data_IF_094724772378
#
_entry.id   IF_094724772378
#
_cell.length_a   1.000
_cell.length_b   1.000
_cell.length_c   1.000
_cell.angle_alpha   90.00
_cell.angle_beta   90.00
_cell.angle_gamma   90.00
#
_symmetry.space_group_name_H-M   'P 1'
#
loop_
_entity.id
_entity.type
_entity.pdbx_description
1 polymer ?
#
# COMPACT_ATOMS: atom_id res chain seq x y z
N UNK A 1 6.53 20.24 -21.69
CA UNK A 1 6.29 20.50 -20.74
C UNK A 1 6.33 19.09 -19.93
N UNK A 2 6.45 18.69 -18.53
CA UNK A 2 6.62 16.99 -17.59
C UNK A 2 7.42 16.14 -18.91
N UNK A 3 8.08 15.90 -18.81
CA UNK A 3 8.54 14.93 -19.50
C UNK A 3 9.07 14.04 -18.95
N UNK A 4 9.72 13.95 -18.06
CA UNK A 4 9.93 12.85 -16.62
C UNK A 4 9.06 12.51 -16.70
N UNK A 5 7.58 12.95 -16.01
CA UNK A 5 6.77 12.29 -15.64
C UNK A 5 5.71 11.15 -16.97
N UNK A 6 5.89 11.47 -18.07
CA UNK A 6 5.66 10.93 -19.45
C UNK A 6 6.30 9.84 -19.83
N UNK A 7 7.43 10.14 -19.77
CA UNK A 7 8.54 9.11 -20.16
C UNK A 7 8.82 7.61 -19.57
N UNK A 8 8.21 6.73 -20.63
CA UNK A 8 8.43 5.38 -20.58
C UNK A 8 9.53 4.60 -19.01
N UNK A 9 9.14 4.23 -18.33
CA UNK A 9 10.20 3.61 -17.01
C UNK A 9 9.84 1.50 -17.50
N UNK A 10 11.09 1.08 -16.81
CA UNK A 10 11.37 0.19 -15.84
C UNK A 10 11.05 0.15 -14.88
N UNK A 11 10.09 -0.34 -14.50
CA UNK A 11 9.97 -0.41 -12.73
C UNK A 11 10.09 -1.71 -11.74
N UNK A 12 11.41 -2.67 -11.52
CA UNK A 12 11.64 -3.47 -11.04
C UNK A 12 11.47 -4.73 -12.14
N UNK A 13 11.44 -4.17 -13.77
CA UNK A 13 11.02 -5.45 -14.44
C UNK A 13 9.77 -5.30 -14.89
N UNK A 14 9.21 -4.09 -14.91
CA UNK A 14 7.82 -4.07 -15.27
C UNK A 14 8.03 -2.94 -16.08
N UNK A 15 7.73 -2.64 -17.73
CA UNK A 15 7.26 -1.38 -18.30
C UNK A 15 6.46 -0.73 -17.77
N UNK A 16 6.59 0.56 -17.84
CA UNK A 16 5.37 1.15 -17.35
C UNK A 16 5.51 2.70 -18.35
N UNK A 17 4.04 2.78 -18.75
CA UNK A 17 4.05 4.02 -19.68
C UNK A 17 4.12 5.70 -19.71
N UNK A 18 4.48 5.60 -18.37
CA UNK A 18 4.96 6.96 -17.95
C UNK A 18 4.63 6.51 -16.43
N UNK A 19 5.15 7.55 -15.61
CA UNK A 19 5.66 7.06 -13.85
C UNK A 19 5.10 7.48 -12.90
N UNK A 20 3.52 7.44 -13.17
CA UNK A 20 2.18 7.93 -12.31
C UNK A 20 1.87 6.41 -12.11
N UNK A 21 1.46 6.40 -11.06
CA UNK A 21 0.95 4.85 -9.84
C UNK A 21 -0.34 5.29 -9.39
N UNK A 22 -1.27 4.76 -9.36
CA UNK A 22 -2.40 4.80 -8.41
C UNK A 22 -2.36 3.84 -7.07
N UNK A 23 -2.20 4.64 -6.54
CA UNK A 23 -1.90 4.17 -4.68
C UNK A 23 -2.74 3.04 -4.23
N UNK A 24 -2.33 2.08 -3.38
CA UNK A 24 -3.34 0.75 -3.33
C UNK A 24 -4.49 1.68 -2.07
N UNK A 25 -5.87 1.84 -2.67
CA UNK A 25 -6.67 2.70 -1.81
C UNK A 25 -8.40 1.85 -1.68
N UNK A 26 -8.45 1.63 -0.23
CA UNK A 26 -10.28 1.02 -0.21
C UNK A 26 -11.11 1.95 -0.49
N UNK A 27 -12.16 1.52 -1.41
CA UNK A 27 -13.14 2.12 -2.01
C UNK A 27 -14.61 2.03 -1.26
N UNK A 28 -14.53 1.24 -0.65
CA UNK A 28 -15.98 0.63 0.10
C UNK A 28 -17.06 0.91 -0.65
N UNK A 29 -17.05 0.44 -2.02
CA UNK A 29 -18.02 0.57 -3.10
C UNK A 29 -19.01 -0.74 -3.41
N UNK A 30 -19.85 -0.41 -4.02
CA UNK A 30 -20.62 -1.50 -4.94
C UNK A 30 -19.33 -2.09 -5.74
N UNK A 31 -19.59 -3.35 -6.54
CA UNK A 31 -18.60 -3.74 -7.51
C UNK A 31 -19.10 -3.31 -8.92
N UNK A 32 -20.05 -2.49 -9.14
CA UNK A 32 -20.17 -1.87 -10.30
C UNK A 32 -19.46 -0.40 -10.30
N UNK A 33 -19.35 0.45 -9.19
CA UNK A 33 -18.68 1.62 -8.95
C UNK A 33 -17.42 1.33 -9.11
N UNK A 34 -16.94 0.38 -8.05
CA UNK A 34 -15.86 -0.30 -8.21
C UNK A 34 -15.06 0.08 -9.49
N UNK A 35 -15.60 -0.93 -10.65
CA UNK A 35 -15.32 -0.72 -12.08
C UNK A 35 -15.20 0.33 -12.71
N UNK A 36 -16.14 1.32 -12.62
CA UNK A 36 -16.65 2.44 -12.96
C UNK A 36 -15.46 3.42 -12.49
N UNK A 37 -15.31 3.48 -11.46
CA UNK A 37 -13.62 3.84 -10.66
C UNK A 37 -12.45 3.53 -11.49
N UNK A 38 -12.14 2.16 -11.46
CA UNK A 38 -11.36 1.87 -12.27
C UNK A 38 -10.95 2.27 -13.24
N UNK A 39 -11.79 2.31 -14.38
CA UNK A 39 -11.94 2.62 -15.47
C UNK A 39 -11.97 4.09 -15.65
N UNK A 40 -11.86 5.11 -15.10
CA UNK A 40 -12.18 6.57 -14.89
C UNK A 40 -10.50 6.72 -14.75
N UNK A 41 -9.86 5.96 -13.91
CA UNK A 41 -8.61 6.27 -13.51
C UNK A 41 -7.41 5.54 -14.28
N UNK A 42 -7.85 4.69 -15.10
CA UNK A 42 -6.84 3.45 -15.91
C UNK A 42 -6.73 5.19 -17.41
N UNK A 43 -8.61 5.21 -17.89
CA UNK A 43 -8.21 5.73 -19.17
C UNK A 43 -7.74 6.94 -18.57
N UNK A 44 -7.53 7.62 -17.19
CA UNK A 44 -6.91 9.07 -17.26
C UNK A 44 -5.45 9.06 -17.53
N UNK A 45 -5.12 7.79 -17.94
CA UNK A 45 -3.47 8.12 -18.36
C UNK A 45 -2.72 7.05 -17.01
N UNK A 46 -2.85 6.89 -16.04
CA UNK A 46 -2.28 6.65 -15.15
C UNK A 46 -1.18 5.41 -15.63
N UNK A 47 0.08 4.99 -15.25
CA UNK A 47 0.91 3.56 -16.12
C UNK A 47 -0.01 2.58 -15.01
N UNK A 48 -0.28 2.38 -14.03
CA UNK A 48 0.13 1.31 -12.95
C UNK A 48 -1.31 1.92 -12.09
N UNK A 49 -2.47 0.46 -11.66
CA UNK A 49 -3.01 0.66 -10.84
C UNK A 49 -2.45 -0.82 -9.50
N UNK A 50 -2.60 -0.10 -8.40
CA UNK A 50 -2.03 -1.04 -7.19
C UNK A 50 -3.58 -1.17 -6.60
N UNK A 51 -3.96 -2.40 -6.83
CA UNK A 51 -5.12 -3.35 -6.16
C UNK A 51 -5.19 -3.35 -4.29
N UNK A 52 -5.57 -3.04 -3.82
CA UNK A 52 -5.09 -3.09 -2.19
C UNK A 52 -5.50 -4.17 -1.57
N UNK A 53 -5.14 -4.61 -0.78
CA UNK A 53 -5.63 -5.37 0.28
C UNK A 53 -5.98 -6.77 -0.34
N UNK A 54 -5.40 -7.45 -1.14
CA UNK A 54 -5.57 -8.73 -2.23
C UNK A 54 -5.22 -9.44 -0.53
N UNK A 55 -6.49 -10.73 0.34
CA UNK A 55 -6.16 -11.39 0.75
C UNK A 55 -5.10 -12.59 0.33
N UNK A 56 -3.45 -13.27 1.18
CA UNK A 56 -3.07 -14.44 0.94
C UNK A 56 -3.99 -15.40 1.06
N UNK A 57 -5.06 -15.74 1.75
CA UNK A 57 -5.54 -16.96 1.71
C UNK A 57 -7.13 -16.31 1.54
N UNK A 58 -8.33 -17.15 2.12
CA UNK A 58 -9.55 -17.20 2.09
C UNK A 58 -10.14 -15.65 2.82
N UNK A 59 -10.59 -14.91 2.59
CA UNK A 59 -11.89 -14.25 3.14
C UNK A 59 -13.15 -14.38 3.18
N UNK A 60 -13.33 -14.16 4.67
CA UNK A 60 -14.59 -13.86 5.48
C UNK A 60 -15.43 -12.63 4.72
N UNK A 61 -14.43 -11.55 4.93
CA UNK A 61 -14.86 -10.11 4.81
C UNK A 61 -14.21 -9.76 3.33
N UNK A 62 -14.84 -9.46 2.22
CA UNK A 62 -14.39 -8.79 1.04
C UNK A 62 -14.08 -10.19 -0.12
N UNK A 63 -13.06 -9.66 -1.55
CA UNK A 63 -12.86 -10.90 -2.24
C UNK A 63 -11.61 -11.18 -2.30
N UNK A 64 -11.46 -11.98 -2.65
CA UNK A 64 -10.17 -13.35 -2.21
C UNK A 64 -10.04 -14.13 -3.37
N UNK A 65 -8.85 -13.85 -4.28
CA UNK A 65 -8.49 -14.95 -5.12
C UNK A 65 -8.73 -16.47 -4.82
N UNK A 66 -8.91 -16.84 -3.60
CA UNK A 66 -9.40 -18.18 -3.30
C UNK A 66 -10.91 -18.80 -3.25
N UNK A 67 -11.39 -17.67 -3.78
CA UNK A 67 -12.82 -18.14 -4.28
C UNK A 67 -13.30 -17.60 -5.59
N UNK A 68 -14.56 -18.67 -5.92
CA UNK A 68 -14.56 -18.15 -7.59
C UNK A 68 -14.82 -17.13 -7.92
N UNK A 69 -15.91 -16.37 -6.90
CA UNK A 69 -16.53 -14.73 -7.32
C UNK A 69 -15.41 -13.72 -7.19
N UNK A 70 -14.32 -13.64 -6.37
CA UNK A 70 -13.67 -13.18 -6.23
C UNK A 70 -11.95 -13.19 -7.02
N UNK A 71 -12.42 -14.44 -7.50
CA UNK A 71 -11.14 -14.19 -8.72
C UNK A 71 -11.83 -13.24 -9.89
N UNK A 72 -13.04 -13.60 -10.25
CA UNK A 72 -13.81 -13.14 -11.22
C UNK A 72 -13.90 -11.61 -11.26
N UNK A 73 -13.57 -11.58 -9.90
CA UNK A 73 -13.64 -9.92 -9.73
C UNK A 73 -12.67 -8.94 -10.20
N UNK A 74 -11.41 -10.02 -9.48
CA UNK A 74 -10.07 -9.60 -9.78
C UNK A 74 -9.59 -9.46 -11.61
N UNK A 75 -10.30 -10.26 -12.23
CA UNK A 75 -10.16 -10.77 -13.06
C UNK A 75 -11.01 -9.58 -14.59
N UNK A 76 -11.80 -9.15 -13.95
CA UNK A 76 -12.39 -8.10 -14.71
C UNK A 76 -12.06 -6.22 -14.15
N UNK A 77 -11.48 -6.59 -12.65
CA UNK A 77 -10.89 -5.37 -12.74
C UNK A 77 -9.18 -5.45 -13.53
N UNK A 78 -8.47 -5.97 -13.62
CA UNK A 78 -7.71 -6.31 -14.68
C UNK A 78 -8.00 -6.26 -15.92
N UNK A 79 -8.85 -6.38 -16.84
CA UNK A 79 -9.66 -6.52 -17.78
C UNK A 79 -9.47 -5.03 -18.35
N UNK A 80 -10.61 -4.25 -17.08
CA UNK A 80 -10.94 -3.35 -17.62
C UNK A 80 -9.52 -2.10 -17.20
N UNK A 81 -8.34 -2.79 -16.58
CA UNK A 81 -7.16 -1.36 -16.25
C UNK A 81 -6.25 -1.51 -17.93
N UNK A 82 -6.16 -2.80 -18.62
CA UNK A 82 -5.58 -3.29 -19.55
C UNK A 82 -5.72 -3.20 -20.90
N UNK A 83 -7.68 -2.90 -20.78
CA UNK A 83 -8.61 -2.10 -21.93
C UNK A 83 -7.94 -0.50 -22.13
N UNK A 84 -7.09 0.08 -20.64
CA UNK A 84 -6.97 1.09 -20.99
C UNK A 84 -5.05 1.35 -21.28
N UNK A 85 -4.60 0.61 -21.82
CA UNK A 85 -2.85 0.34 -21.80
C UNK A 85 -2.50 1.10 -20.12
N UNK A 86 -3.35 0.54 -19.14
CA UNK A 86 -2.93 0.32 -17.51
C UNK A 86 -2.28 -1.09 -16.81
N UNK A 87 -1.57 -0.90 -16.11
CA UNK A 87 -0.43 -2.23 -15.53
C UNK A 87 -1.25 -2.31 -14.22
N UNK A 88 -1.23 -3.72 -13.88
CA UNK A 88 -2.35 -4.36 -12.16
C UNK A 88 -1.31 -4.80 -11.40
N UNK A 89 -0.96 -3.88 -10.34
CA UNK A 89 -0.50 -4.60 -9.37
C UNK A 89 -1.11 -5.04 -8.36
N UNK A 90 -1.12 -6.59 -8.10
CA UNK A 90 -1.70 -7.12 -6.58
C UNK A 90 -0.93 -6.82 -5.30
N UNK A 91 -1.38 -5.74 -4.68
CA UNK A 91 -0.82 -5.96 -3.21
C UNK A 91 -1.43 -7.28 -2.12
N UNK A 92 -0.76 -8.17 -1.98
CA UNK A 92 -1.04 -9.14 -1.36
C UNK A 92 -0.88 -8.48 0.16
N UNK A 93 -2.11 -9.25 0.83
CA UNK A 93 -2.21 -8.71 2.18
C UNK A 93 -2.36 -10.13 3.29
N UNK A 94 -1.65 -9.94 4.28
CA UNK A 94 -2.22 -9.97 5.52
C UNK A 94 -2.88 -9.45 6.55
N UNK A 95 -4.26 -9.45 7.18
CA UNK A 95 -4.19 -8.78 8.47
C UNK A 95 -3.65 -9.60 10.00
N UNK A 96 -3.29 -8.63 10.44
CA UNK A 96 -2.56 -8.73 11.80
C UNK A 96 -3.83 -8.35 13.13
N UNK A 97 -4.94 -8.39 11.97
CA UNK A 97 -5.88 -8.60 13.37
C UNK A 97 -6.66 -9.42 14.07
N UNK A 98 -6.32 -9.63 15.80
CA UNK A 98 -7.06 -11.15 16.29
C UNK A 98 -8.34 -11.22 16.19
N UNK A 99 -9.01 -11.97 14.93
CA UNK A 99 -10.58 -12.22 14.91
C UNK A 99 -10.98 -12.59 16.21
N UNK A 100 -10.58 -13.06 17.18
CA UNK A 100 -10.92 -13.64 18.44
C UNK A 100 -11.04 -12.97 19.53
N UNK A 101 -9.58 -11.65 19.33
CA UNK A 101 -10.10 -10.73 20.22
C UNK A 101 -11.11 -9.70 19.81
N UNK A 102 -11.18 -9.33 18.48
CA UNK A 102 -12.41 -8.60 17.54
C UNK A 102 -13.82 -9.72 18.24
N UNK A 103 -14.00 -10.47 18.81
CA UNK A 103 -15.46 -11.10 19.06
C UNK A 103 -15.47 -10.23 20.35
N UNK A 104 -14.56 -10.36 21.31
CA UNK A 104 -14.63 -9.50 22.93
C UNK A 104 -15.34 -8.29 22.89
N UNK A 105 -15.00 -7.57 21.59
CA UNK A 105 -15.71 -5.96 21.36
C UNK A 105 -17.16 -6.00 20.85
N UNK A 106 -17.74 -7.07 20.02
CA UNK A 106 -18.52 -7.23 19.35
C UNK A 106 -20.05 -7.19 20.13
N UNK A 107 -20.27 -7.13 21.78
CA UNK A 107 -21.42 -6.76 22.25
C UNK A 107 -21.19 -5.39 22.77
N UNK A 108 -20.20 -4.69 22.66
CA UNK A 108 -20.07 -3.02 23.20
C UNK A 108 -20.26 -2.43 21.70
N UNK A 109 -19.71 -2.90 20.87
CA UNK A 109 -20.33 -1.95 19.57
C UNK A 109 -21.89 -2.42 19.02
N UNK A 110 -22.65 -3.41 19.42
CA UNK A 110 -23.48 -3.74 18.80
C UNK A 110 -24.60 -2.68 20.28
N UNK A 111 -24.52 -2.70 20.90
CA UNK A 111 -25.14 -1.63 22.19
C UNK A 111 -24.82 -0.43 22.29
N UNK A 112 -24.08 0.11 21.31
CA UNK A 112 -22.92 1.12 21.07
C UNK A 112 -22.42 1.72 22.14
N UNK A 113 -22.21 1.37 23.03
CA UNK A 113 -20.99 1.31 24.40
C UNK A 113 -19.64 1.63 24.05
N UNK A 114 -19.28 1.23 22.65
CA UNK A 114 -17.97 1.23 22.46
C UNK A 114 -18.23 1.66 20.94
N UNK A 115 -17.72 3.20 20.44
CA UNK A 115 -17.60 3.90 19.16
C UNK A 115 -16.75 2.53 18.33
N UNK A 116 -16.82 2.85 17.22
CA UNK A 116 -16.08 2.56 15.93
C UNK A 116 -14.81 3.30 15.63
N UNK A 117 -14.48 4.57 17.04
CA UNK A 117 -13.24 5.45 17.19
C UNK A 117 -12.48 4.84 18.18
N UNK A 118 -13.64 3.96 19.21
CA UNK A 118 -12.82 3.62 20.35
C UNK A 118 -12.18 2.38 20.03
N UNK A 119 -13.41 1.92 19.73
CA UNK A 119 -12.67 0.26 18.51
C UNK A 119 -11.32 0.12 18.05
N UNK A 120 -10.98 0.66 17.06
CA UNK A 120 -9.85 0.79 16.14
C UNK A 120 -8.34 0.45 17.51
N UNK A 121 -8.37 1.90 18.43
CA UNK A 121 -7.33 1.66 19.20
C UNK A 121 -7.66 0.43 20.62
N UNK A 122 -8.36 -0.46 20.61
CA UNK A 122 -8.47 -1.40 21.13
C UNK A 122 -8.04 -2.59 20.33
N UNK A 123 -8.52 -2.43 19.33
CA UNK A 123 -7.96 -3.77 18.57
C UNK A 123 -6.61 -3.90 17.96
N UNK A 124 -5.68 -2.45 18.17
CA UNK A 124 -4.19 -2.10 17.83
C UNK A 124 -3.38 -2.81 18.98
N UNK A 125 -4.66 -2.70 20.26
CA UNK A 125 -3.54 -3.24 21.80
C UNK A 125 -3.41 -4.56 21.78
N UNK A 126 -4.26 -5.39 20.61
CA UNK A 126 -4.41 -6.97 20.46
C UNK A 126 -3.22 -7.31 20.09
N UNK A 127 -2.73 -6.45 19.15
CA UNK A 127 -1.58 -6.75 17.83
C UNK A 127 -0.39 -7.63 18.73
N UNK A 128 0.03 -6.70 18.98
CA UNK A 128 1.23 -7.23 20.05
C UNK A 128 1.30 -8.61 20.75
N UNK A 129 0.24 -8.72 21.58
CA UNK A 129 0.24 -10.15 21.91
C UNK A 129 -0.35 -10.99 20.76
N UNK A 130 -1.20 -11.01 20.02
CA UNK A 130 -1.37 -11.57 18.68
C UNK A 130 0.21 -12.05 17.73
N UNK A 131 1.22 -11.07 17.81
CA UNK A 131 2.15 -11.57 16.64
C UNK A 131 3.20 -12.24 17.73
N UNK A 132 3.47 -12.06 19.27
CA UNK A 132 3.89 -12.25 19.96
C UNK A 132 4.33 -14.05 20.27
N UNK A 133 2.56 -13.86 20.50
CA UNK A 133 2.03 -15.48 20.75
C UNK A 133 2.01 -16.19 19.42
N UNK A 134 1.78 -15.76 18.18
CA UNK A 134 1.66 -16.58 17.38
C UNK A 134 2.27 -17.77 17.26
N UNK A 135 2.23 -19.22 16.84
CA UNK A 135 2.50 -20.46 16.83
C UNK A 135 3.48 -20.30 15.64
N UNK A 136 4.86 -20.68 15.54
CA UNK A 136 5.75 -20.91 15.02
C UNK A 136 5.39 -21.45 13.69
N UNK A 137 4.28 -22.66 13.58
CA UNK A 137 4.40 -23.69 12.17
C UNK A 137 2.97 -22.50 11.42
N UNK A 138 2.07 -21.58 12.39
CA UNK A 138 0.87 -20.43 11.88
C UNK A 138 1.85 -19.50 11.28
N UNK A 139 2.89 -18.75 12.04
CA UNK A 139 4.23 -18.29 11.33
C UNK A 139 4.62 -18.46 9.67
N UNK A 140 4.80 -20.01 9.79
CA UNK A 140 5.35 -20.74 8.53
C UNK A 140 4.80 -20.77 7.21
N UNK A 141 2.84 -20.80 7.91
CA UNK A 141 1.52 -21.23 6.84
C UNK A 141 1.48 -20.02 6.08
N UNK A 142 1.92 -18.51 6.83
CA UNK A 142 1.49 -17.78 6.79
C UNK A 142 2.31 -16.99 5.40
N UNK A 143 3.69 -17.09 5.87
CA UNK A 143 4.84 -16.61 4.94
C UNK A 143 4.46 -17.55 3.84
N UNK A 144 4.62 -19.00 3.80
CA UNK A 144 4.05 -19.59 2.51
C UNK A 144 3.18 -19.54 1.69
N UNK A 145 1.97 -18.54 2.20
CA UNK A 145 0.48 -18.57 1.62
C UNK A 145 0.63 -17.40 0.58
N UNK A 146 1.69 -16.36 0.90
CA UNK A 146 2.01 -15.19 -0.25
C UNK A 146 1.94 -16.00 -1.55
N UNK A 147 3.45 -16.74 -1.28
CA UNK A 147 3.50 -17.52 -3.04
C UNK A 147 2.25 -18.26 -3.61
N UNK A 148 1.35 -18.74 -2.84
CA UNK A 148 0.48 -19.60 -2.83
C UNK A 148 -0.87 -18.26 -4.07
N UNK A 149 -1.13 -17.42 -3.23
CA UNK A 149 -1.70 -16.06 -3.63
C UNK A 149 -0.85 -15.21 -4.89
N UNK A 150 -0.10 -15.33 -4.67
CA UNK A 150 1.16 -14.72 -5.98
C UNK A 150 0.81 -15.70 -7.19
N UNK A 151 0.32 -16.81 -6.92
CA UNK A 151 0.76 -17.61 -8.55
C UNK A 151 -1.15 -17.37 -8.91
N UNK A 152 -2.01 -17.38 -7.93
CA UNK A 152 -3.32 -16.85 -8.09
C UNK A 152 -3.33 -15.76 -9.18
N UNK A 153 -2.54 -14.65 -8.31
CA UNK A 153 -2.86 -13.45 -9.01
C UNK A 153 -2.21 -13.52 -10.03
N UNK A 154 -1.15 -14.05 -10.70
CA UNK A 154 -0.32 -14.19 -11.86
C UNK A 154 -1.81 -14.66 -12.91
N UNK A 155 -2.50 -15.74 -12.78
CA UNK A 155 -3.23 -16.41 -13.19
C UNK A 155 -4.56 -15.73 -13.77
N UNK A 156 -4.48 -14.92 -12.42
CA UNK A 156 -5.87 -13.87 -12.96
C UNK A 156 -5.27 -12.50 -13.75
N UNK A 157 -4.01 -12.65 -13.83
CA UNK A 157 -3.66 -11.77 -14.98
C UNK A 157 -2.65 -9.90 -14.36
N UNK A 158 -2.27 -10.59 -13.35
CA UNK A 158 -1.63 -9.18 -12.49
C UNK A 158 -0.14 -9.58 -12.92
N UNK A 159 0.13 -7.56 -13.66
CA UNK A 159 1.53 -7.75 -13.87
C UNK A 159 2.55 -7.73 -12.94
N UNK A 160 2.38 -7.37 -11.59
CA UNK A 160 3.19 -6.95 -10.41
C UNK A 160 2.56 -8.05 -9.37
N UNK A 161 3.38 -7.99 -8.33
CA UNK A 161 3.19 -8.35 -7.20
C UNK A 161 3.88 -7.17 -6.39
N UNK A 162 2.70 -6.74 -5.10
CA UNK A 162 3.20 -5.88 -4.37
C UNK A 162 3.23 -6.70 -2.69
N UNK A 163 4.28 -6.42 -1.90
CA UNK A 163 4.09 -7.01 -0.43
C UNK A 163 3.80 -5.84 0.59
N UNK A 164 2.10 -6.09 1.15
CA UNK A 164 1.82 -5.38 2.34
C UNK A 164 3.21 -4.90 3.20
N UNK A 165 4.10 -4.66 3.32
CA UNK A 165 4.78 -4.43 4.33
C UNK A 165 4.41 -3.78 5.81
N UNK A 166 2.81 -2.93 5.68
CA UNK A 166 2.90 -2.44 6.67
C UNK A 166 1.52 -3.27 7.80
N UNK A 167 0.94 -4.21 7.71
CA UNK A 167 0.16 -5.07 8.27
C UNK A 167 0.89 -6.16 8.81
N UNK A 168 0.53 -7.39 8.44
CA UNK A 168 0.99 -8.21 9.14
C UNK A 168 2.96 -8.52 9.15
N UNK A 169 3.33 -8.35 7.91
CA UNK A 169 4.79 -8.14 7.72
C UNK A 169 5.41 -6.55 8.57
N UNK A 170 4.61 -5.65 8.73
CA UNK A 170 4.92 -4.39 9.72
C UNK A 170 4.65 -4.94 11.06
N UNK A 171 4.20 -5.53 11.32
CA UNK A 171 3.60 -6.37 12.95
C UNK A 171 4.90 -6.68 13.41
N UNK A 172 5.35 -8.05 12.46
CA UNK A 172 6.49 -8.65 12.53
C UNK A 172 8.10 -7.71 12.48
N UNK A 173 7.99 -6.79 11.66
CA UNK A 173 9.24 -6.00 11.28
C UNK A 173 9.31 -4.88 12.89
N UNK A 174 8.29 -4.68 13.53
CA UNK A 174 8.04 -3.63 14.41
C UNK A 174 8.49 -4.31 16.15
N UNK A 175 9.68 -3.34 16.78
CA UNK A 175 10.22 -3.51 17.74
C UNK A 175 9.13 -3.10 18.75
N UNK A 176 8.39 -2.80 18.54
CA UNK A 176 6.67 -2.13 19.57
C UNK A 176 6.10 -3.16 19.56
N UNK A 177 5.83 -4.09 18.64
CA UNK A 177 4.74 -5.34 18.42
C UNK A 177 5.42 -6.46 18.43
N UNK A 178 6.58 -6.73 18.12
CA UNK A 178 6.85 -7.93 18.03
C UNK A 178 7.83 -8.07 19.43
N UNK A 179 7.44 -9.12 19.89
CA UNK A 179 8.73 -9.14 21.55
C UNK A 179 8.37 -10.57 21.42
N UNK A 180 8.62 -11.58 20.12
CA UNK A 180 9.23 -12.65 20.59
C UNK A 180 10.58 -12.99 20.60
N UNK A 181 11.20 -14.07 21.13
CA UNK A 181 12.52 -14.56 21.93
C UNK A 181 12.56 -15.63 20.84
N UNK A 182 12.20 -15.94 19.69
CA UNK A 182 12.42 -17.10 18.41
C UNK A 182 13.11 -15.89 17.53
N UNK A 183 13.08 -17.16 16.48
CA UNK A 183 14.29 -16.41 15.24
C UNK A 183 12.90 -15.70 14.43
N UNK A 184 12.17 -15.09 14.98
CA UNK A 184 11.49 -13.86 14.21
C UNK A 184 11.05 -12.99 15.15
N UNK A 185 12.01 -12.62 16.72
CA UNK A 185 11.97 -11.56 17.16
C UNK A 185 13.46 -11.15 17.66
N UNK A 186 13.44 -10.12 18.79
CA UNK A 186 14.99 -9.50 18.95
C UNK A 186 15.37 -8.57 18.36
N UNK A 187 16.47 -9.24 17.32
CA UNK A 187 17.19 -8.55 16.55
C UNK A 187 16.29 -8.14 15.62
N UNK A 188 16.85 -6.95 14.53
CA UNK A 188 16.54 -6.47 13.40
C UNK A 188 16.73 -7.72 12.15
N UNK A 189 17.39 -8.25 11.99
CA UNK A 189 17.67 -9.66 11.41
C UNK A 189 16.52 -10.52 11.30
N UNK A 190 16.32 -10.89 12.90
CA UNK A 190 15.46 -11.61 13.05
C UNK A 190 13.91 -11.41 12.79
N UNK A 191 13.25 -9.97 12.79
CA UNK A 191 12.10 -8.96 12.67
C UNK A 191 12.23 -8.89 10.79
N UNK A 192 12.80 -9.29 10.54
CA UNK A 192 12.91 -8.64 8.92
C UNK A 192 12.53 -10.04 8.28
N UNK A 193 12.90 -11.50 9.37
CA UNK A 193 12.70 -12.98 8.72
C UNK A 193 11.29 -12.90 8.23
N UNK A 194 10.09 -12.79 8.29
CA UNK A 194 8.84 -13.04 8.64
C UNK A 194 9.00 -12.22 6.73
N UNK A 195 9.05 -11.02 7.02
CA UNK A 195 8.99 -10.25 5.60
C UNK A 195 9.94 -11.17 4.28
N UNK A 196 11.20 -11.27 4.42
CA UNK A 196 12.21 -12.23 3.86
C UNK A 196 11.21 -13.50 3.07
N UNK A 197 10.76 -14.13 4.47
CA UNK A 197 10.23 -15.58 3.64
C UNK A 197 8.96 -14.96 2.93
N UNK A 198 8.37 -14.09 2.90
CA UNK A 198 6.70 -13.94 2.30
C UNK A 198 7.58 -13.80 0.62
N UNK A 199 8.06 -12.48 0.78
CA UNK A 199 9.18 -12.44 -0.60
C UNK A 199 9.46 -13.95 -1.39
N UNK A 200 10.32 -14.61 -0.45
CA UNK A 200 11.12 -15.69 -1.10
C UNK A 200 10.21 -16.63 -1.38
N UNK A 201 9.01 -16.69 -0.85
CA UNK A 201 8.11 -17.58 -1.00
C UNK A 201 7.60 -17.51 -2.41
N UNK A 202 6.95 -16.09 -2.17
CA UNK A 202 7.00 -15.55 -3.83
C UNK A 202 7.88 -15.54 -5.25
N UNK A 203 9.10 -15.37 -4.91
CA UNK A 203 10.12 -15.55 -6.18
C UNK A 203 10.02 -16.76 -6.33
N UNK A 204 10.59 -18.12 -5.03
CA UNK A 204 10.18 -19.58 -5.69
C UNK A 204 9.53 -19.65 -6.17
N UNK A 205 8.12 -19.27 -5.75
CA UNK A 205 7.00 -20.04 -7.47
C UNK A 205 6.84 -19.13 -8.48
N UNK A 206 7.60 -17.87 -8.97
CA UNK A 206 7.32 -17.06 -9.60
C UNK A 206 8.81 -16.29 -10.10
N UNK A 207 9.81 -17.13 -10.26
CA UNK A 207 11.31 -16.37 -10.70
C UNK A 207 11.44 -14.97 -11.28
N UNK A 208 10.47 -14.83 -12.09
CA UNK A 208 10.41 -13.39 -13.40
C UNK A 208 9.37 -12.52 -13.04
N UNK A 209 8.37 -12.83 -11.58
CA UNK A 209 7.53 -11.76 -11.25
C UNK A 209 8.13 -10.36 -11.00
N UNK A 210 7.76 -9.31 -11.10
CA UNK A 210 8.29 -7.86 -10.20
C UNK A 210 7.40 -8.03 -9.44
N UNK A 211 8.65 -8.07 -7.96
CA UNK A 211 8.31 -8.04 -6.88
C UNK A 211 8.34 -6.56 -6.27
N UNK A 212 7.20 -5.47 -5.70
CA UNK A 212 7.25 -4.41 -5.10
C UNK A 212 7.34 -4.53 -3.42
N UNK A 213 8.32 -4.33 -2.45
CA UNK A 213 7.53 -4.14 -1.56
C UNK A 213 7.36 -2.84 -0.80
N UNK A 214 6.07 -2.54 -0.36
CA UNK A 214 5.49 -1.41 0.17
C UNK A 214 6.31 -1.39 1.62
N UNK A 215 7.39 -0.77 1.65
CA UNK A 215 7.84 -0.84 2.87
C UNK A 215 7.54 0.58 3.68
N UNK A 216 6.86 0.21 5.09
CA UNK A 216 6.59 1.04 6.11
C UNK A 216 7.31 2.17 6.42
N UNK A 217 7.87 2.97 6.83
CA UNK A 217 8.49 3.48 7.51
C UNK A 217 8.23 4.10 8.79
N UNK A 218 9.00 3.62 10.38
CA UNK A 218 8.35 4.28 11.41
C UNK A 218 9.08 5.53 11.89
N UNK A 219 8.44 6.52 12.01
CA UNK A 219 8.96 7.79 12.47
C UNK A 219 9.13 7.90 13.91
N UNK A 220 9.95 7.94 15.03
CA UNK A 220 10.43 7.84 16.04
C UNK A 220 10.01 9.17 16.84
N UNK A 221 10.60 10.76 15.88
CA UNK A 221 10.58 11.72 16.78
C UNK A 221 10.31 12.71 15.32
N UNK A 222 8.86 13.28 16.21
CA UNK A 222 8.28 12.84 16.73
C UNK A 222 7.42 11.68 16.28
N UNK A 223 6.92 10.62 17.62
CA UNK A 223 6.78 9.37 16.88
C UNK A 223 5.48 9.01 16.34
N UNK A 224 5.13 8.49 15.29
CA UNK A 224 4.60 7.98 14.28
C UNK A 224 4.62 6.71 14.05
N UNK A 225 3.59 6.04 13.57
CA UNK A 225 3.49 4.84 13.28
C UNK A 225 3.86 3.49 14.74
N UNK A 226 3.24 2.65 14.76
CA UNK A 226 4.04 1.39 15.57
C UNK A 226 4.06 0.26 14.52
N UNK A 227 3.69 -0.04 13.25
CA UNK A 227 4.29 -1.24 13.09
C UNK A 227 5.32 -0.68 11.74
N UNK A 228 6.02 -1.21 11.26
CA UNK A 228 7.00 -1.07 10.65
C UNK A 228 8.51 -0.93 10.93
N UNK A 229 9.18 -0.25 10.07
CA UNK A 229 10.81 -0.41 10.60
C UNK A 229 11.50 0.71 10.73
N UNK A 230 11.98 1.13 11.81
CA UNK A 230 12.62 2.40 11.97
C UNK A 230 13.52 2.84 11.31
N UNK A 231 14.32 4.05 11.12
CA UNK A 231 14.70 4.48 10.26
C UNK A 231 16.08 3.96 10.25
N UNK A 232 16.84 3.63 11.48
CA UNK A 232 17.77 3.08 11.92
C UNK A 232 18.22 1.76 11.63
N UNK A 233 17.18 0.81 11.13
CA UNK A 233 16.74 -0.48 10.94
C UNK A 233 17.24 -0.25 9.30
N UNK A 234 16.46 0.58 8.80
CA UNK A 234 16.17 0.20 6.86
C UNK A 234 17.94 -0.25 6.34
N UNK A 235 18.90 0.17 7.02
CA UNK A 235 20.34 -1.08 6.55
C UNK A 235 20.51 -2.13 7.07
N UNK A 236 19.42 -2.90 7.76
CA UNK A 236 19.11 -4.06 7.42
C UNK A 236 17.82 -4.67 6.91
N UNK A 237 17.46 -4.14 6.83
CA UNK A 237 15.71 -4.72 6.21
C UNK A 237 15.93 -4.40 4.82
N UNK A 238 16.43 -3.41 4.22
CA UNK A 238 16.40 -3.10 2.75
C UNK A 238 17.48 -4.40 2.32
N UNK A 239 18.65 -4.38 2.61
CA UNK A 239 19.61 -5.23 1.71
C UNK A 239 18.80 -6.84 1.83
N UNK A 240 17.81 -7.20 2.64
CA UNK A 240 17.90 -8.29 2.92
C UNK A 240 16.47 -8.87 2.37
N UNK A 241 15.25 -7.98 2.14
CA UNK A 241 14.80 -8.03 1.17
C UNK A 241 14.96 -7.65 0.02
N UNK A 242 15.99 -7.33 -0.36
CA UNK A 242 16.21 -7.31 -2.03
C UNK A 242 16.99 -7.74 -2.36
N UNK A 243 18.06 -8.94 -1.27
CA UNK A 243 18.50 -9.87 -1.67
C UNK A 243 17.29 -11.08 -1.47
N UNK A 244 16.35 -11.07 -0.90
CA UNK A 244 14.92 -12.38 -0.62
C UNK A 244 14.32 -12.31 -2.40
N UNK A 245 14.46 -11.04 -3.18
CA UNK A 245 14.36 -10.84 -4.42
C UNK A 245 13.27 -9.80 -4.87
N UNK A 246 13.22 -8.80 -3.64
CA UNK A 246 12.01 -7.70 -4.13
C UNK A 246 13.13 -7.13 -5.12
N UNK A 247 12.07 -6.53 -6.54
CA UNK A 247 12.79 -5.62 -7.54
C UNK A 247 12.41 -4.17 -7.44
N UNK A 248 11.39 -3.68 -6.59
CA UNK A 248 10.95 -2.31 -6.60
C UNK A 248 10.98 -1.68 -4.71
N UNK A 249 10.66 -0.71 -4.37
CA UNK A 249 10.07 -0.49 -3.19
C UNK A 249 9.14 0.97 -3.20
N UNK A 250 7.92 0.54 -2.90
CA UNK A 250 6.70 1.66 -2.50
C UNK A 250 6.83 2.14 -0.82
N UNK A 251 7.25 3.24 -1.12
CA UNK A 251 8.10 3.56 0.59
C UNK A 251 7.28 4.47 1.16
N UNK A 252 6.61 4.46 2.16
CA UNK A 252 5.40 5.32 3.04
C UNK A 252 5.28 5.10 4.30
N UNK A 253 4.85 5.93 4.93
CA UNK A 253 4.84 6.10 6.43
C UNK A 253 4.07 5.05 6.91
N UNK A 254 4.76 4.27 8.23
CA UNK A 254 4.06 3.36 9.09
C UNK A 254 2.65 3.54 9.50
N UNK A 255 1.78 2.74 9.89
CA UNK A 255 0.33 2.79 9.97
C UNK A 255 0.44 2.25 11.71
N UNK A 256 -0.86 1.92 12.10
CA UNK A 256 -1.24 1.38 13.21
C UNK A 256 -1.08 2.53 14.62
N UNK A 257 -1.29 3.75 13.92
CA UNK A 257 -1.61 4.94 14.58
C UNK A 257 -3.27 5.69 13.67
N UNK A 258 -3.49 6.69 14.34
CA UNK A 258 -4.13 7.11 13.61
C UNK A 258 -4.40 7.62 12.21
N UNK A 259 -5.39 7.07 11.62
CA UNK A 259 -5.27 7.29 10.09
C UNK A 259 -4.96 8.47 9.62
N UNK A 260 -4.96 9.68 10.53
CA UNK A 260 -4.51 10.91 9.75
C UNK A 260 -3.16 11.45 9.50
N UNK A 261 -2.74 10.45 10.20
CA UNK A 261 -1.10 10.55 10.00
C UNK A 261 -0.72 9.87 8.33
N UNK A 262 -1.85 8.48 8.08
CA UNK A 262 -0.68 7.84 7.00
C UNK A 262 -1.30 8.99 5.79
N UNK A 263 -2.71 8.85 5.82
CA UNK A 263 -3.59 9.98 5.50
C UNK A 263 -3.73 11.77 5.56
N UNK A 264 -2.68 12.30 5.26
CA UNK A 264 -2.49 13.26 6.19
C UNK A 264 -3.03 14.21 5.71
N UNK A 265 -4.57 14.98 6.30
CA UNK A 265 -5.46 16.54 5.78
C UNK A 265 -4.08 17.59 5.54
N UNK A 266 -4.45 18.72 5.22
CA UNK A 266 -3.47 19.85 4.43
C UNK A 266 -2.89 20.20 5.98
N UNK A 267 -3.33 20.34 6.97
CA UNK A 267 -3.23 21.37 8.55
C UNK A 267 -2.76 20.06 9.17
N UNK A 268 -2.72 19.05 9.05
CA UNK A 268 -1.43 17.82 9.68
C UNK A 268 -0.02 18.73 10.18
N UNK A 269 -0.10 18.65 11.40
CA UNK A 269 1.33 19.67 11.80
C UNK A 269 2.66 18.89 11.53
N UNK A 270 2.88 17.37 10.90
CA UNK A 270 4.06 16.87 10.63
C UNK A 270 3.78 16.58 8.85
N UNK A 271 3.00 16.41 8.43
CA UNK A 271 2.72 15.97 6.95
C UNK A 271 2.07 17.01 6.41
N UNK A 272 1.62 18.52 6.51
CA UNK A 272 1.38 19.32 5.71
C UNK A 272 1.83 19.73 4.18
N UNK A 273 3.08 19.73 3.89
CA UNK A 273 4.05 19.43 3.20
C UNK A 273 3.72 18.95 1.59
N UNK A 274 4.18 19.02 0.76
CA UNK A 274 3.85 18.13 -0.95
C UNK A 274 5.31 16.90 -0.69
N UNK A 275 4.78 15.84 -1.27
CA UNK A 275 5.62 14.88 -0.71
C UNK A 275 6.02 14.83 0.63
N UNK A 276 5.45 14.80 1.52
CA UNK A 276 5.43 14.65 3.04
C UNK A 276 6.01 13.57 3.18
N UNK A 277 6.11 12.35 2.72
CA UNK A 277 6.75 10.94 2.93
C UNK A 277 7.94 10.79 2.12
N UNK A 278 8.64 12.04 1.10
CA UNK A 278 9.77 11.59 0.43
C UNK A 278 10.49 12.01 1.43
N UNK A 279 10.97 12.19 2.55
CA UNK A 279 11.82 12.41 3.52
C UNK A 279 12.63 10.49 3.78
N UNK A 280 11.27 9.60 4.18
CA UNK A 280 11.72 8.25 3.84
C UNK A 280 12.62 7.83 2.45
N UNK A 281 12.14 8.59 1.41
CA UNK A 281 12.42 7.58 0.59
C UNK A 281 14.00 7.64 0.30
N UNK A 282 14.32 8.91 0.74
CA UNK A 282 15.67 9.42 0.80
C UNK A 282 16.75 8.61 1.99
N UNK A 283 15.91 8.25 3.04
CA UNK A 283 16.54 7.01 3.86
C UNK A 283 16.76 5.83 3.32
N UNK A 284 15.64 5.29 2.53
CA UNK A 284 15.68 3.97 2.37
C UNK A 284 16.58 4.04 0.66
N UNK A 285 17.06 5.22 -0.20
CA UNK A 285 18.24 5.22 -1.09
C UNK A 285 19.62 5.40 -0.87
N UNK A 286 19.46 5.27 0.42
CA UNK A 286 21.35 5.41 1.76
C UNK A 286 21.53 3.59 1.54
N UNK A 287 20.39 2.78 1.06
CA UNK A 287 20.63 1.43 0.97
C UNK A 287 20.29 0.60 0.43
N UNK A 288 19.68 1.31 -1.46
CA UNK A 288 19.57 0.25 -2.13
C UNK A 288 19.67 1.13 -3.63
N UNK A 289 19.88 0.53 -4.78
CA UNK A 289 19.90 1.04 -6.20
C UNK A 289 18.29 0.78 -6.97
N UNK A 290 17.37 -0.14 -6.50
CA UNK A 290 16.47 -0.75 -6.50
C UNK A 290 15.56 0.97 -7.16
N UNK A 291 14.54 0.76 -8.05
CA UNK A 291 13.26 1.74 -8.02
C UNK A 291 12.53 2.27 -6.81
N UNK A 292 12.30 3.50 -6.30
CA UNK A 292 11.90 3.87 -5.52
C UNK A 292 10.56 4.61 -5.69
N UNK A 293 9.34 4.33 -5.34
CA UNK A 293 7.85 5.32 -5.99
C UNK A 293 7.39 5.24 -4.81
N UNK A 294 7.88 6.61 -5.07
CA UNK A 294 7.30 7.80 -3.26
C UNK A 294 5.54 8.07 -3.03
N UNK A 295 5.25 8.41 -2.01
CA UNK A 295 3.98 8.87 -1.93
C UNK A 295 3.61 10.23 -0.72
N UNK A 296 2.76 10.50 -1.19
CA UNK A 296 2.13 11.37 0.12
C UNK A 296 2.15 12.75 -0.23
N UNK A 297 1.03 13.31 -0.59
CA UNK A 297 0.72 14.96 -0.97
C UNK A 297 1.66 15.29 -2.18
N UNK A 298 1.51 14.24 -3.02
CA UNK A 298 1.75 14.54 -4.80
C UNK A 298 0.67 14.93 -5.23
N UNK A 299 0.65 16.63 -5.21
CA UNK A 299 -0.57 16.52 -5.96
C UNK A 299 -0.40 17.74 -7.01
N UNK A 300 0.88 18.46 -6.89
CA UNK A 300 1.30 19.33 -7.81
C UNK A 300 2.35 18.73 -9.43
N UNK A 301 2.04 18.77 -10.42
CA UNK A 301 3.19 18.61 -11.54
C UNK A 301 4.13 18.99 -11.63
N UNK A 302 4.41 20.59 -10.68
CA UNK A 302 5.70 20.79 -11.39
C UNK A 302 7.02 20.21 -9.99
N UNK A 303 5.94 20.32 -8.77
CA UNK A 303 6.94 19.76 -7.71
C UNK A 303 6.73 18.06 -8.19
N UNK A 304 5.96 17.68 -8.95
CA UNK A 304 6.33 15.90 -9.20
C UNK A 304 7.20 16.05 -10.24
N UNK A 305 7.38 16.59 -10.94
CA UNK A 305 8.55 16.69 -12.36
C UNK A 305 9.57 16.51 -11.72
N UNK A 306 9.69 17.96 -10.95
CA UNK A 306 10.95 18.40 -9.98
C UNK A 306 11.61 16.64 -9.50
N UNK A 307 10.55 16.34 -8.78
CA UNK A 307 11.02 15.20 -8.04
C UNK A 307 12.07 13.79 -8.37
N UNK A 308 11.02 13.63 -9.53
CA UNK A 308 11.13 12.64 -11.03
C UNK A 308 12.53 13.01 -11.62
N UNK A 309 12.85 14.27 -12.14
CA UNK A 309 14.00 14.40 -12.60
C UNK A 309 14.96 14.36 -11.87
N UNK A 310 14.72 15.26 -10.71
CA UNK A 310 15.93 15.35 -9.47
C UNK A 310 16.51 13.86 -9.58
N UNK A 311 15.88 12.48 -9.69
CA UNK A 311 15.92 11.06 -9.17
C UNK A 311 16.16 10.46 -8.07
N UNK A 312 14.92 11.68 -6.88
CA UNK A 312 15.17 11.11 -5.54
C UNK A 312 13.91 10.12 -5.73
N UNK A 313 13.05 10.50 -6.62
CA UNK A 313 11.89 8.79 -6.66
C UNK A 313 11.84 8.49 -8.25
N UNK A 314 11.39 7.20 -8.71
CA UNK A 314 11.69 6.91 -9.85
C UNK A 314 9.89 7.04 -10.53
N UNK A 315 9.16 6.53 -9.13
CA UNK A 315 7.81 6.83 -9.68
C UNK A 315 6.84 7.49 -8.70
N UNK A 316 5.99 8.11 -8.74
CA UNK A 316 5.02 9.05 -7.50
C UNK A 316 3.53 7.81 -7.30
N UNK A 317 3.39 7.47 -6.61
CA UNK A 317 2.26 6.73 -6.75
C UNK A 317 0.99 8.00 -5.79
N UNK A 318 0.07 7.70 -6.25
CA UNK A 318 -1.18 8.99 -6.07
C UNK A 318 -2.50 8.35 -5.40
N UNK A 319 -3.23 8.58 -4.28
CA UNK A 319 -4.34 7.82 -4.26
C UNK A 319 -5.33 9.21 -4.00
N UNK A 320 -5.58 10.15 -3.46
CA UNK A 320 -7.00 11.28 -3.38
C UNK A 320 -6.21 11.81 -4.92
N UNK A 321 -4.94 12.14 -5.18
CA UNK A 321 -4.74 13.01 -6.43
C UNK A 321 -5.83 12.77 -7.83
N UNK A 322 -6.02 11.33 -7.59
CA UNK A 322 -6.06 10.91 -9.23
C UNK A 322 -7.54 10.53 -8.67
N UNK A 323 -8.34 10.62 -7.14
CA UNK A 323 -9.50 10.12 -7.21
C UNK A 323 -10.29 12.35 -7.20
N UNK A 324 -9.17 13.07 -7.13
CA UNK A 324 -10.14 14.15 -7.37
C UNK A 324 -9.82 14.65 -9.04
N UNK A 325 -8.97 14.21 -9.47
CA UNK A 325 -8.93 14.46 -10.69
C UNK A 325 -8.40 13.11 -12.04
N UNK A 326 -9.05 12.15 -12.06
CA UNK A 326 -8.59 11.12 -12.65
C UNK A 326 -7.79 11.40 -13.73
N UNK A 327 -8.24 12.42 -14.83
CA UNK A 327 -7.27 12.62 -15.89
C UNK A 327 -6.02 13.41 -15.83
N UNK A 328 -5.86 13.30 -14.70
CA UNK A 328 -4.38 14.24 -14.50
C UNK A 328 -3.13 14.08 -15.12
N UNK A 329 -2.89 12.78 -15.58
CA UNK A 329 -1.94 12.82 -16.89
C UNK A 329 -2.31 13.05 -18.04
N UNK A 330 -3.44 12.82 -18.38
CA UNK A 330 -3.61 13.00 -19.81
C UNK A 330 -3.91 14.61 -19.93
N UNK A 331 -4.48 15.33 -18.70
CA UNK A 331 -4.16 16.84 -19.18
C UNK A 331 -2.78 17.15 -18.46
N UNK A 332 -1.68 16.67 -18.39
CA UNK A 332 -0.53 17.10 -18.21
C UNK A 332 0.16 16.78 -19.85
N UNK A 333 -0.43 15.40 -20.51
CA UNK A 333 0.10 15.39 -21.92
C UNK A 333 -0.47 15.91 -22.84
N UNK A 334 -1.49 16.47 -22.79
CA UNK A 334 -2.23 17.64 -23.98
C UNK A 334 -1.75 19.02 -23.44
N UNK A 335 -1.21 19.07 -22.40
CA UNK A 335 -0.66 20.87 -22.11
C UNK A 335 -1.70 21.68 -20.96
N UNK A 336 -2.70 21.12 -20.45
CA UNK A 336 -3.74 21.80 -19.68
C UNK A 336 -3.32 21.04 -18.34
N UNK A 337 -2.44 21.59 -17.48
CA UNK A 337 -2.09 21.59 -16.49
C UNK A 337 -2.79 22.48 -15.41
N UNK A 338 -3.34 23.60 -15.98
CA UNK A 338 -4.00 24.46 -15.14
C UNK A 338 -5.40 24.37 -14.95
N UNK A 339 -5.67 23.31 -16.02
CA UNK A 339 -7.46 22.32 -15.71
C UNK A 339 -7.51 21.69 -14.37
N UNK A 340 -6.45 21.16 -14.00
CA UNK A 340 -6.28 20.02 -12.72
C UNK A 340 -6.69 20.47 -11.65
N UNK A 341 -7.79 19.71 -11.62
CA UNK A 341 -8.51 19.73 -9.87
C UNK A 341 -7.33 19.24 -8.95
N UNK A 342 -6.59 19.74 -7.78
CA UNK A 342 -5.46 19.74 -7.00
C UNK A 342 -6.46 18.83 -5.37
N UNK A 343 -6.43 17.66 -5.24
CA UNK A 343 -6.57 17.83 -3.82
C UNK A 343 -6.00 18.36 -3.22
N UNK A 344 -7.38 18.88 -2.41
CA UNK A 344 -7.17 19.89 -1.20
C UNK A 344 -6.44 18.96 0.11
N UNK A 345 -6.45 17.93 0.07
CA UNK A 345 -6.26 17.21 0.96
C UNK A 345 -7.60 17.41 2.33
N UNK A 346 -8.69 17.37 1.90
CA UNK A 346 -9.52 17.73 3.19
C UNK A 346 -9.95 16.39 3.61
N UNK A 347 -10.02 15.29 3.27
CA UNK A 347 -10.50 14.08 4.05
C UNK A 347 -11.85 13.79 3.95
N UNK A 348 -12.43 15.08 3.62
CA UNK A 348 -14.14 15.17 3.63
C UNK A 348 -15.07 13.84 3.07
N UNK A 349 -14.51 13.57 1.82
CA UNK A 349 -15.77 12.30 1.01
C UNK A 349 -14.95 11.45 0.90
N UNK A 350 -13.02 11.42 0.98
CA UNK A 350 -12.84 9.99 0.80
C UNK A 350 -12.74 9.62 2.45
N UNK A 351 -11.44 9.63 2.83
CA UNK A 351 -11.26 9.17 4.52
C UNK A 351 -13.25 9.15 4.84
N UNK A 352 -13.67 10.27 5.06
CA UNK A 352 -14.80 10.48 5.80
C UNK A 352 -16.11 9.53 5.39
N UNK A 353 -15.96 9.42 3.71
CA UNK A 353 -17.08 8.90 3.69
C UNK A 353 -16.64 7.50 3.68
N UNK A 354 -15.69 6.87 3.65
CA UNK A 354 -15.36 5.74 3.68
C UNK A 354 -15.58 5.14 5.25
N UNK A 355 -15.36 6.13 6.11
CA UNK A 355 -15.23 5.57 8.14
C UNK A 355 -16.87 6.22 8.25
N UNK A 356 -18.12 6.54 7.13
CA UNK A 356 -19.27 6.26 7.12
C UNK A 356 -20.42 5.53 6.02
N UNK A 357 -19.18 4.31 5.90
CA UNK A 357 -20.02 3.34 4.48
C UNK A 357 -20.32 4.09 3.87
N UNK A 358 -20.41 5.44 3.04
CA UNK A 358 -20.44 5.90 1.97
C UNK A 358 -20.02 5.37 0.44
N UNK A 359 -18.64 4.83 1.00
CA UNK A 359 -17.32 4.33 0.04
C UNK A 359 -16.77 5.77 0.05
N UNK A 360 -15.19 5.59 -1.12
CA UNK A 360 -14.30 6.78 -1.06
C UNK A 360 -15.22 7.97 -2.23
N UNK A 361 -14.71 8.88 -2.41
CA UNK A 361 -15.55 9.52 -3.38
C UNK A 361 -14.52 11.03 -3.58
N UNK A 362 -14.42 11.83 -4.01
CA UNK A 362 -13.92 13.45 -3.42
C UNK A 362 -15.01 14.39 -3.98
N UNK A 363 -14.73 15.72 -3.24
CA UNK A 363 -15.56 16.45 -3.16
C UNK A 363 -15.83 17.64 -4.72
N UNK A 364 -15.16 17.01 -5.59
CA UNK A 364 -14.72 17.34 -7.12
C UNK A 364 -16.21 16.29 -8.19
N UNK A 365 -15.76 14.96 -7.37
CA UNK A 365 -17.05 14.14 -8.18
C UNK A 365 -18.64 15.05 -8.21
N UNK A 366 -18.92 14.90 -9.11
CA UNK A 366 -19.84 15.16 -9.39
C UNK A 366 -21.37 14.37 -9.36
#
# INVERSE_FOLDING_TARGET
>A
MYETIQTPFNYGGLTLKNRIIFAPTTFGLSDEDYFEKIRRIAAGGCAMIIVGDVPVGKSHFGKSLFDKKGFAFYEKVIGIAHDNDCKVCAQLHQSDSNIKAMLKYVPGVLTKRISMQELRPLLNNEVAPYITNMPHKKVKEITSAFGTAAVLAKKAGFDMIQIHGDRMCGSFSSSIYNHRTDEYGGTAENRARFAVEAVSAVREKLPDMPIDYKLAVRQENPHYGNAGVIEDELKVFVPMLEKAGVTSFHVTLANHSDLENTIPPKNHPYFSESGCFLKFCDEVRQYTNLPICGVGGLTDPDFVEKQLADGRIQCAAMSRQLLADPDWVNKLKDGHADQIHRCVRCNKKCLGGLMQHQGTHCIYEK
#
